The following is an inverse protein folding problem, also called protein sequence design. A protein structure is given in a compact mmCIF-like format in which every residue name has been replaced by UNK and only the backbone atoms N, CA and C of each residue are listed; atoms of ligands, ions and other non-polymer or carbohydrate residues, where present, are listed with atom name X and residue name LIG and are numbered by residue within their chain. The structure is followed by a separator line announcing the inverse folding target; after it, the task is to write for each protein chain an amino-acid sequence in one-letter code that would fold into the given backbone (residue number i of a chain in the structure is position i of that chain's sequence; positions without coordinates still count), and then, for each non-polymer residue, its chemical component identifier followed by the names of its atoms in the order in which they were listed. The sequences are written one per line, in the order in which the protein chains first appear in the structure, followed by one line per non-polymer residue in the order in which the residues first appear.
data_IF_106936086518
#
_entry.id   IF_106936086518
#
_cell.length_a   1.000
_cell.length_b   1.000
_cell.length_c   1.000
_cell.angle_alpha   90.00
_cell.angle_beta   90.00
_cell.angle_gamma   90.00
#
_symmetry.space_group_name_H-M   'P 1'
#
loop_
_entity.id
_entity.type
_entity.pdbx_description
1 polymer ?
#
# COMPACT_ATOMS: atom_id res chain seq x y z
N UNK A 1 -15.00 -31.83 10.80
CA UNK A 1 -16.32 -32.06 9.41
C UNK A 1 -16.85 -30.77 9.46
N UNK A 2 -16.55 -30.02 8.03
CA UNK A 2 -16.70 -28.89 7.94
C UNK A 2 -18.12 -29.29 7.34
N UNK A 3 -19.21 -28.17 7.95
CA UNK A 3 -20.47 -28.10 7.60
C UNK A 3 -20.76 -27.74 6.63
N UNK A 4 -21.64 -28.72 6.06
CA UNK A 4 -21.87 -28.56 4.50
C UNK A 4 -23.10 -27.35 4.47
N UNK A 5 -23.41 -26.59 5.23
CA UNK A 5 -24.70 -25.71 5.29
C UNK A 5 -24.25 -24.04 4.73
N UNK A 6 -23.26 -24.51 5.19
CA UNK A 6 -22.21 -22.79 5.53
C UNK A 6 -22.11 -22.59 4.00
N UNK A 7 -21.44 -23.55 2.89
CA UNK A 7 -21.19 -23.61 1.59
C UNK A 7 -21.93 -23.02 0.60
N UNK A 8 -23.48 -22.87 0.98
CA UNK A 8 -24.66 -22.53 -0.04
C UNK A 8 -24.81 -21.12 0.32
N UNK A 9 -24.78 -21.27 1.77
CA UNK A 9 -25.08 -20.01 2.21
C UNK A 9 -24.11 -18.45 1.58
N UNK A 10 -22.44 -18.85 1.65
CA UNK A 10 -21.98 -18.12 1.53
C UNK A 10 -21.96 -18.20 -0.42
N UNK A 11 -22.32 -19.17 -1.05
CA UNK A 11 -22.35 -18.70 -2.33
C UNK A 11 -23.51 -18.06 -2.93
N UNK A 12 -24.49 -18.03 -2.19
CA UNK A 12 -25.31 -17.29 -2.20
C UNK A 12 -25.08 -15.54 -1.55
N UNK A 13 -24.45 -15.40 -1.01
CA UNK A 13 -23.74 -13.88 -0.45
C UNK A 13 -23.05 -13.60 -1.31
N UNK A 14 -21.29 -14.11 -2.21
CA UNK A 14 -20.90 -14.12 -2.95
C UNK A 14 -21.68 -13.47 -3.89
N UNK A 15 -23.18 -14.20 -4.70
CA UNK A 15 -23.54 -13.45 -5.97
C UNK A 15 -23.88 -12.04 -5.84
N UNK A 16 -24.72 -12.02 -4.69
CA UNK A 16 -24.93 -10.37 -4.71
C UNK A 16 -24.12 -9.69 -3.92
N UNK A 17 -22.90 -9.63 -3.47
CA UNK A 17 -21.76 -8.86 -3.73
C UNK A 17 -21.36 -7.85 -4.56
N UNK A 18 -21.81 -8.25 -5.82
CA UNK A 18 -21.13 -7.57 -6.80
C UNK A 18 -22.50 -6.52 -7.43
N UNK A 19 -23.57 -6.77 -6.97
CA UNK A 19 -24.56 -6.00 -7.34
C UNK A 19 -24.69 -4.81 -6.31
N UNK A 20 -24.66 -5.08 -5.17
CA UNK A 20 -24.21 -4.03 -3.95
C UNK A 20 -22.91 -2.92 -4.41
N UNK A 21 -22.41 -3.31 -4.64
CA UNK A 21 -20.81 -2.99 -5.59
C UNK A 21 -20.97 -1.71 -6.90
N UNK A 22 -22.02 -2.22 -8.13
CA UNK A 22 -22.65 -1.57 -9.18
C UNK A 22 -23.48 -0.46 -9.26
N UNK A 23 -24.53 -1.08 -7.86
CA UNK A 23 -25.99 -0.03 -7.47
C UNK A 23 -25.34 1.42 -7.41
N UNK A 24 -23.96 1.51 -6.22
CA UNK A 24 -23.75 2.57 -5.63
C UNK A 24 -22.37 3.03 -6.32
N UNK A 25 -21.73 2.14 -7.27
CA UNK A 25 -21.26 3.03 -8.30
C UNK A 25 -21.23 4.24 -9.53
N UNK A 26 -23.08 3.95 -9.84
CA UNK A 26 -23.90 4.65 -10.48
C UNK A 26 -24.16 5.92 -10.17
N UNK A 27 -23.95 6.06 -8.48
CA UNK A 27 -24.69 7.21 -7.84
C UNK A 27 -23.53 8.03 -7.35
N UNK A 28 -22.30 7.45 -7.10
CA UNK A 28 -21.28 8.68 -6.36
C UNK A 28 -20.04 8.44 -7.91
N UNK A 29 -19.67 9.47 -7.80
CA UNK A 29 -18.31 9.56 -8.99
C UNK A 29 -17.06 9.93 -7.93
N UNK A 30 -16.83 9.89 -6.50
CA UNK A 30 -16.24 9.82 -5.28
C UNK A 30 -15.61 8.88 -5.18
N UNK A 31 -14.61 7.74 -5.64
CA UNK A 31 -14.26 6.31 -4.46
C UNK A 31 -14.69 6.52 -3.43
N UNK A 32 -14.48 7.91 -2.14
CA UNK A 32 -14.49 8.01 -0.76
C UNK A 32 -15.95 7.96 -0.39
N UNK A 33 -16.69 8.58 -1.23
CA UNK A 33 -18.25 8.20 -1.08
C UNK A 33 -18.94 6.86 -0.89
N UNK A 34 -18.68 5.94 -2.21
CA UNK A 34 -18.84 4.93 -2.80
C UNK A 34 -18.06 4.10 -1.60
N UNK A 35 -16.99 4.16 -1.03
CA UNK A 35 -16.36 3.18 0.11
C UNK A 35 -17.37 3.52 1.26
N UNK A 36 -17.53 4.71 1.74
CA UNK A 36 -18.95 4.56 3.04
C UNK A 36 -19.90 4.72 2.65
N UNK A 37 -20.26 4.49 1.58
CA UNK A 37 -22.19 4.15 1.37
C UNK A 37 -22.29 2.39 1.49
N UNK A 38 -20.76 1.61 0.86
CA UNK A 38 -20.79 0.12 0.73
C UNK A 38 -20.50 -0.08 2.24
N UNK A 39 -19.82 0.09 2.62
CA UNK A 39 -19.21 -0.30 4.02
C UNK A 39 -20.28 0.27 5.47
N UNK A 40 -21.03 1.19 5.08
CA UNK A 40 -21.88 1.77 6.23
C UNK A 40 -21.27 2.57 7.34
N UNK A 41 -20.19 2.45 7.40
CA UNK A 41 -19.15 2.78 7.95
C UNK A 41 -18.55 4.28 8.24
N UNK A 42 -18.17 5.00 9.43
CA UNK A 42 -17.35 6.26 8.80
C UNK A 42 -16.43 6.23 8.20
N UNK A 43 -16.22 6.95 7.26
CA UNK A 43 -14.56 7.50 6.52
C UNK A 43 -13.43 7.36 7.29
N UNK A 44 -13.15 7.41 8.21
CA UNK A 44 -12.17 7.31 9.59
C UNK A 44 -12.09 6.34 9.63
N UNK A 45 -12.90 5.24 9.90
CA UNK A 45 -12.39 3.78 10.38
C UNK A 45 -12.04 3.00 8.65
N UNK A 46 -12.56 3.60 7.57
CA UNK A 46 -12.50 3.16 6.33
C UNK A 46 -10.94 3.60 6.00
N UNK A 47 -10.84 4.64 6.17
CA UNK A 47 -9.09 5.27 6.16
C UNK A 47 -8.04 4.44 6.83
N UNK A 48 -8.63 4.35 8.10
CA UNK A 48 -7.20 3.35 9.19
C UNK A 48 -7.46 1.82 8.43
N UNK A 49 -8.68 1.97 8.19
CA UNK A 49 -8.33 0.08 7.61
C UNK A 49 -7.48 -0.04 6.33
N UNK A 50 -7.75 0.92 5.04
CA UNK A 50 -6.46 0.76 4.38
C UNK A 50 -5.43 1.22 4.17
N UNK A 51 -5.13 2.73 5.26
CA UNK A 51 -4.01 2.83 6.01
C UNK A 51 -3.19 1.76 6.66
N UNK A 52 -3.98 1.03 7.38
CA UNK A 52 -3.15 -0.14 8.04
C UNK A 52 -2.92 -1.38 7.47
N UNK A 53 -3.82 -1.99 5.83
CA UNK A 53 -3.44 -2.94 5.00
C UNK A 53 -2.23 -2.59 3.73
N UNK A 54 -1.50 -1.33 3.66
CA UNK A 54 -0.28 -0.41 3.31
C UNK A 54 1.12 -0.68 3.88
N UNK A 55 1.73 -2.12 3.40
CA UNK A 55 2.99 -2.00 3.91
C UNK A 55 4.18 -0.97 3.59
N UNK A 56 4.90 -1.08 4.25
CA UNK A 56 6.43 -0.29 4.19
C UNK A 56 5.79 1.39 4.01
N UNK A 57 4.98 1.61 4.58
CA UNK A 57 4.37 3.45 4.51
C UNK A 57 5.90 4.41 5.29
N UNK A 58 6.41 4.08 6.18
CA UNK A 58 7.29 4.29 6.71
C UNK A 58 8.73 4.40 6.34
N UNK A 59 9.55 5.76 6.34
CA UNK A 59 11.02 4.92 6.24
C UNK A 59 11.86 4.55 7.49
N UNK A 60 12.37 3.45 6.87
CA UNK A 60 12.92 3.00 8.32
C UNK A 60 14.75 3.16 7.88
N UNK A 61 15.22 3.59 6.49
CA UNK A 61 16.22 3.78 6.39
C UNK A 61 16.19 3.82 4.89
N UNK A 62 17.94 4.86 5.23
CA UNK A 62 18.25 5.07 3.73
C UNK A 62 19.93 4.65 3.75
N UNK A 63 20.41 4.56 2.16
CA UNK A 63 21.97 4.59 1.91
C UNK A 63 22.04 5.22 0.91
N UNK A 64 23.12 6.00 1.06
CA UNK A 64 23.60 6.65 -0.23
C UNK A 64 25.07 6.20 -0.53
N UNK A 65 25.13 5.98 -1.69
CA UNK A 65 26.76 6.05 -2.70
C UNK A 65 26.82 6.51 -3.52
N UNK A 66 28.01 6.78 -3.61
CA UNK A 66 28.63 7.72 -4.51
C UNK A 66 29.74 7.53 -4.97
N UNK A 67 29.84 7.16 -6.20
CA UNK A 67 31.01 6.55 -7.48
C UNK A 67 31.57 7.35 -8.36
N UNK A 68 33.03 7.93 -7.98
CA UNK A 68 33.10 8.30 -9.72
C UNK A 68 34.25 9.76 -9.41
N UNK A 69 34.69 9.89 -10.60
CA UNK A 69 35.76 11.63 -10.58
C UNK A 69 34.85 12.76 -9.97
N UNK A 70 34.81 12.67 -8.64
CA UNK A 70 33.82 13.79 -7.82
C UNK A 70 34.92 14.52 -7.76
N UNK A 71 36.28 14.99 -7.81
CA UNK A 71 37.46 16.39 -7.42
C UNK A 71 36.82 16.99 -8.42
N UNK A 72 37.05 18.22 -7.78
CA UNK A 72 36.69 19.51 -8.53
C UNK A 72 37.19 19.72 -10.07
N UNK A 73 38.86 19.08 -10.13
CA UNK A 73 40.06 19.77 -10.71
C UNK A 73 39.79 19.03 -11.92
N UNK A 74 39.98 19.42 -12.97
CA UNK A 74 40.28 19.06 -14.06
C UNK A 74 41.70 18.83 -14.39
N UNK A 75 41.74 17.66 -14.16
CA UNK A 75 42.73 16.98 -14.21
C UNK A 75 42.46 14.98 -13.93
N UNK A 76 43.70 14.49 -14.16
CA UNK A 76 43.33 12.92 -14.63
C UNK A 76 43.44 12.48 -13.21
N UNK A 77 42.23 12.74 -12.12
CA UNK A 77 42.34 12.13 -10.82
C UNK A 77 41.80 10.65 -10.77
N UNK A 78 42.01 9.95 -9.91
CA UNK A 78 41.94 8.80 -9.94
C UNK A 78 39.75 8.92 -8.78
N UNK A 79 39.11 8.01 -9.25
CA UNK A 79 37.43 7.52 -8.80
C UNK A 79 37.54 8.06 -6.92
N UNK A 80 37.22 8.69 -6.93
CA UNK A 80 36.36 8.22 -5.28
C UNK A 80 35.37 7.67 -5.05
N UNK A 81 35.05 7.18 -3.62
CA UNK A 81 33.88 6.65 -3.55
C UNK A 81 33.52 7.13 -2.18
N UNK A 82 32.83 7.61 -1.91
CA UNK A 82 31.52 7.22 -0.12
C UNK A 82 30.53 7.26 -0.42
N UNK A 83 30.26 6.66 0.79
CA UNK A 83 29.29 5.86 1.46
C UNK A 83 28.81 6.76 2.69
N UNK A 84 27.50 6.81 2.56
CA UNK A 84 26.43 7.39 3.69
C UNK A 84 25.21 6.42 4.40
N UNK A 85 24.63 6.29 5.54
CA UNK A 85 23.96 5.29 5.59
C UNK A 85 23.05 5.92 7.02
N UNK A 86 21.79 5.84 7.24
CA UNK A 86 20.97 6.13 8.30
C UNK A 86 19.94 4.83 8.80
N UNK A 87 19.63 4.34 9.47
CA UNK A 87 18.66 3.43 9.96
C UNK A 87 19.16 2.22 8.97
N UNK A 88 17.79 1.03 9.01
CA UNK A 88 18.10 -0.05 7.82
C UNK A 88 17.64 -0.38 6.68
N UNK A 89 17.90 -0.94 6.02
CA UNK A 89 17.30 -1.89 4.53
C UNK A 89 16.98 -3.26 4.58
N UNK A 90 16.82 -3.30 5.80
CA UNK A 90 16.60 -5.42 6.14
C UNK A 90 14.94 -5.30 6.14
N UNK A 91 14.22 -6.14 5.29
CA UNK A 91 12.74 -6.10 5.39
C UNK A 91 12.45 -6.53 6.83
N UNK A 92 11.61 -6.40 7.73
CA UNK A 92 11.30 -6.51 9.40
C UNK A 92 9.80 -7.26 8.87
N UNK A 93 9.19 -7.12 8.03
CA UNK A 93 7.75 -7.97 7.90
C UNK A 93 8.22 -9.17 7.51
#
# INVERSE_FOLDING_TARGET
TLVKGQNNVDLFLDKYKDLKIISNLNTNNNLDGLLSTIHETSKKEIHNTIYNSIGYKNMSGIRLEVKGRLTKRYRADRSIYSLKWKGGLKNVD
#
